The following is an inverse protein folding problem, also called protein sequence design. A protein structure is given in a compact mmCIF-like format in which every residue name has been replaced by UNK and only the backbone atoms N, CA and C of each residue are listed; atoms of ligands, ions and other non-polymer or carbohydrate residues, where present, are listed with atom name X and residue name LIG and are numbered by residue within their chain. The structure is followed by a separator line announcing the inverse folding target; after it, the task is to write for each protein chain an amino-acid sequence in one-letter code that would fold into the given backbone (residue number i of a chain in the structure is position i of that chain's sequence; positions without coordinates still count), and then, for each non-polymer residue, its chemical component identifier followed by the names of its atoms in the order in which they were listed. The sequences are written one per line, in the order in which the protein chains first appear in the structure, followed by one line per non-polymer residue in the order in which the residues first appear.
data_IF_560265067741
#
_entry.id   IF_560265067741
#
_cell.length_a   1.000
_cell.length_b   1.000
_cell.length_c   1.000
_cell.angle_alpha   90.00
_cell.angle_beta   90.00
_cell.angle_gamma   90.00
#
_symmetry.space_group_name_H-M   'P 1'
#
loop_
_entity.id
_entity.type
_entity.pdbx_description
1 polymer ?
#
# COMPACT_ATOMS: atom_id res chain seq x y z
N UNK A 1 11.03 -20.33 -2.83
CA UNK A 1 9.52 -20.16 -3.31
C UNK A 1 9.47 -19.03 -4.10
N UNK A 2 10.15 -17.81 -3.79
CA UNK A 2 9.84 -16.58 -4.99
C UNK A 2 10.55 -16.47 -6.40
N UNK A 3 12.24 -17.09 -6.16
CA UNK A 3 13.05 -17.66 -7.54
C UNK A 3 11.94 -18.83 -8.73
N UNK A 4 11.18 -19.29 -7.63
CA UNK A 4 10.93 -20.61 -8.55
C UNK A 4 9.43 -20.25 -9.48
N UNK A 5 8.96 -19.18 -8.40
CA UNK A 5 7.56 -18.55 -9.26
C UNK A 5 8.00 -16.81 -10.20
N UNK A 6 9.04 -16.74 -10.17
CA UNK A 6 9.33 -15.94 -11.20
C UNK A 6 9.94 -16.90 -12.38
N UNK A 7 10.55 -17.58 -12.08
CA UNK A 7 11.05 -18.69 -13.18
C UNK A 7 9.62 -19.06 -13.95
N UNK A 8 9.02 -19.79 -13.49
CA UNK A 8 7.17 -19.86 -13.84
C UNK A 8 6.70 -18.93 -14.89
N UNK A 9 6.79 -17.74 -14.25
CA UNK A 9 6.10 -16.44 -14.64
C UNK A 9 7.09 -16.22 -16.70
N UNK A 10 8.33 -16.06 -16.39
CA UNK A 10 9.46 -15.79 -17.79
C UNK A 10 9.60 -17.13 -18.34
N UNK A 11 9.49 -18.42 -17.87
CA UNK A 11 8.88 -19.76 -18.90
C UNK A 11 7.35 -19.32 -19.34
N UNK A 12 6.18 -19.23 -18.76
CA UNK A 12 4.81 -18.67 -19.61
C UNK A 12 5.07 -17.73 -20.65
N UNK A 13 5.60 -16.70 -19.89
CA UNK A 13 5.48 -14.89 -20.84
C UNK A 13 6.68 -14.71 -21.69
N UNK A 14 7.86 -15.00 -21.15
CA UNK A 14 9.21 -14.61 -21.83
C UNK A 14 9.68 -13.76 -20.70
N UNK A 15 9.27 -13.06 -20.17
CA UNK A 15 9.24 -11.69 -19.43
C UNK A 15 8.53 -11.12 -18.19
N UNK A 16 9.40 -9.87 -17.72
CA UNK A 16 8.51 -9.20 -16.89
C UNK A 16 9.08 -8.02 -16.76
N UNK A 17 7.86 -7.20 -17.09
CA UNK A 17 8.26 -5.15 -16.91
C UNK A 17 7.46 -4.93 -15.91
N UNK A 18 6.53 -5.49 -15.19
CA UNK A 18 5.71 -5.15 -13.99
C UNK A 18 5.38 -6.10 -12.95
N UNK A 19 6.02 -5.08 -11.25
CA UNK A 19 5.43 -6.45 -10.20
C UNK A 19 4.83 -5.68 -9.41
N UNK A 20 3.67 -6.16 -9.13
CA UNK A 20 3.13 -5.32 -7.60
C UNK A 20 3.15 -6.46 -6.62
N UNK A 21 3.76 -5.92 -5.56
CA UNK A 21 4.13 -6.25 -4.18
C UNK A 21 3.04 -5.73 -3.22
N UNK A 22 1.55 -6.89 -3.59
CA UNK A 22 0.41 -6.77 -2.68
C UNK A 22 0.42 -7.68 -1.77
N UNK A 23 1.30 -8.88 -1.31
CA UNK A 23 0.81 -9.70 -0.15
C UNK A 23 0.75 -9.16 1.06
N UNK A 24 0.19 -9.03 1.81
CA UNK A 24 0.18 -8.27 3.42
C UNK A 24 -0.50 -9.10 4.06
N UNK A 25 0.04 -9.40 5.77
CA UNK A 25 -0.91 -9.56 6.56
C UNK A 25 -0.65 -8.52 7.30
N UNK A 26 -2.18 -8.38 8.88
CA UNK A 26 -1.66 -8.02 10.06
C UNK A 26 -1.96 -8.63 11.15
N UNK A 27 -1.67 -7.71 12.73
CA UNK A 27 -2.30 -8.63 13.43
C UNK A 27 -3.17 -7.04 14.07
N UNK A 28 -3.62 -7.22 14.94
CA UNK A 28 -4.61 -6.10 15.43
C UNK A 28 -5.06 -6.66 16.93
N UNK A 29 -4.11 -6.08 17.47
CA UNK A 29 -3.80 -6.44 18.95
C UNK A 29 -3.03 -5.13 20.14
N UNK A 30 -3.44 -4.71 21.27
CA UNK A 30 -2.65 -4.13 21.88
C UNK A 30 -0.81 -4.39 21.75
N UNK A 31 -0.02 -3.60 22.26
CA UNK A 31 1.40 -3.58 22.03
C UNK A 31 1.50 -5.04 22.82
N UNK A 32 1.41 -4.69 24.57
CA UNK A 32 1.66 -5.73 24.81
C UNK A 32 0.85 -6.97 25.54
N UNK A 33 0.25 -7.28 24.22
CA UNK A 33 -0.48 -8.64 23.51
C UNK A 33 0.18 -9.46 22.14
N UNK A 34 0.98 -8.43 21.56
CA UNK A 34 1.71 -8.96 20.41
C UNK A 34 2.61 -9.57 20.78
N UNK A 35 3.04 -11.03 20.36
CA UNK A 35 4.06 -11.56 20.55
C UNK A 35 5.32 -11.18 19.30
N UNK A 36 6.31 -11.26 19.86
CA UNK A 36 7.83 -11.36 18.83
C UNK A 36 7.25 -12.23 17.66
N UNK A 37 6.97 -13.31 18.17
CA UNK A 37 6.35 -13.97 16.76
C UNK A 37 5.77 -13.35 15.36
N UNK A 38 4.37 -12.97 16.49
CA UNK A 38 3.49 -12.60 15.02
C UNK A 38 3.94 -10.80 14.75
N UNK A 39 5.00 -10.38 15.27
CA UNK A 39 5.57 -9.11 15.07
C UNK A 39 6.46 -9.44 13.79
N UNK A 40 7.47 -10.37 14.21
CA UNK A 40 8.26 -11.21 12.85
C UNK A 40 7.31 -11.87 12.04
N UNK A 41 6.58 -12.39 12.05
CA UNK A 41 5.66 -13.07 10.75
C UNK A 41 4.70 -12.02 10.07
N UNK A 42 4.67 -10.53 10.29
CA UNK A 42 4.04 -9.29 9.40
C UNK A 42 5.47 -8.53 9.03
N UNK A 43 6.57 -8.18 9.75
CA UNK A 43 7.39 -8.37 8.77
C UNK A 43 7.84 -9.10 7.81
N UNK A 44 8.16 -10.00 8.06
CA UNK A 44 8.40 -11.32 6.69
C UNK A 44 7.53 -11.50 5.91
N UNK A 45 6.50 -11.15 5.94
CA UNK A 45 5.48 -11.03 4.86
C UNK A 45 5.90 -9.85 4.49
N UNK A 46 5.72 -8.50 4.94
CA UNK A 46 4.79 -7.17 4.43
C UNK A 46 6.02 -6.84 3.84
N UNK A 47 7.53 -6.52 4.30
CA UNK A 47 8.78 -5.99 3.66
C UNK A 47 9.52 -6.98 3.33
N UNK A 48 10.06 -8.46 3.84
CA UNK A 48 11.21 -8.80 3.54
C UNK A 48 10.36 -9.59 2.45
N UNK A 49 9.31 -10.24 2.47
CA UNK A 49 8.58 -10.51 0.91
C UNK A 49 9.05 -9.40 -0.13
N UNK A 50 8.18 -8.52 -0.34
CA UNK A 50 8.77 -7.32 -1.09
C UNK A 50 10.09 -7.19 -1.80
N UNK A 51 10.95 -7.61 -0.69
CA UNK A 51 12.70 -7.22 -0.91
C UNK A 51 13.05 -8.85 -1.57
N UNK A 52 12.40 -9.55 -1.36
CA UNK A 52 12.95 -10.88 -1.94
C UNK A 52 12.57 -10.97 -3.15
N UNK A 53 11.41 -10.96 -3.41
CA UNK A 53 10.27 -10.86 -5.12
C UNK A 53 11.01 -9.62 -5.97
N UNK A 54 11.59 -8.56 -5.18
CA UNK A 54 11.91 -7.23 -6.11
C UNK A 54 13.68 -7.57 -6.19
N UNK A 55 14.69 -8.32 -5.46
CA UNK A 55 15.92 -9.28 -5.89
C UNK A 55 15.55 -10.25 -6.91
N UNK A 56 14.56 -10.69 -6.99
CA UNK A 56 14.20 -12.12 -7.66
C UNK A 56 13.64 -11.49 -8.94
N UNK A 57 12.80 -10.66 -9.21
CA UNK A 57 12.17 -10.27 -10.75
C UNK A 57 13.42 -8.82 -11.28
N UNK A 58 13.96 -8.36 -10.68
CA UNK A 58 15.15 -7.04 -11.20
C UNK A 58 15.44 -7.49 -12.53
N UNK A 59 16.43 -8.94 -12.10
CA UNK A 59 17.45 -9.43 -13.14
C UNK A 59 16.07 -9.61 -14.10
N UNK A 60 15.36 -10.12 -14.64
CA UNK A 60 14.66 -10.03 -15.99
C UNK A 60 13.81 -8.83 -16.05
N UNK A 61 13.38 -7.63 -15.43
CA UNK A 61 13.58 -6.78 -15.48
C UNK A 61 14.15 -5.93 -16.35
N UNK A 62 15.32 -6.42 -16.14
CA UNK A 62 16.96 -5.12 -16.85
C UNK A 62 16.88 -6.42 -18.57
N UNK A 63 16.82 -7.69 -18.30
CA UNK A 63 16.53 -8.26 -19.52
C UNK A 63 15.55 -7.80 -20.72
N UNK A 64 14.69 -7.34 -19.85
CA UNK A 64 13.32 -6.58 -20.89
C UNK A 64 13.55 -5.30 -21.48
N UNK A 65 14.62 -4.26 -20.65
CA UNK A 65 15.09 -2.91 -20.74
C UNK A 65 14.52 -2.19 -20.13
N UNK A 66 14.28 -2.62 -18.77
CA UNK A 66 13.68 -2.17 -17.70
C UNK A 66 11.77 -2.02 -17.37
N UNK A 67 11.59 -1.37 -16.60
CA UNK A 67 10.08 -1.80 -15.81
C UNK A 67 9.58 -0.54 -14.20
N UNK A 68 8.73 -1.19 -14.11
CA UNK A 68 8.19 -0.23 -13.05
C UNK A 68 7.58 -1.95 -11.50
N UNK A 69 7.82 -1.33 -10.76
CA UNK A 69 7.49 -1.95 -9.58
C UNK A 69 6.85 -1.03 -8.56
N UNK A 70 5.51 -1.76 -8.30
CA UNK A 70 4.56 -1.11 -7.55
C UNK A 70 4.25 -1.48 -6.14
N UNK A 71 4.57 -1.27 -4.73
CA UNK A 71 4.32 -1.55 -3.43
C UNK A 71 2.81 -0.96 -2.88
N UNK A 72 2.12 -2.15 -2.41
CA UNK A 72 1.05 -1.91 -1.57
C UNK A 72 1.45 -1.91 -0.15
N UNK A 73 1.64 -0.28 0.00
CA UNK A 73 1.82 -0.01 1.70
C UNK A 73 0.48 0.46 2.38
N UNK A 74 0.24 1.29 3.07
CA UNK A 74 -0.92 1.75 3.07
C UNK A 74 -0.42 3.03 4.09
N UNK A 75 -2.11 4.01 4.37
CA UNK A 75 -1.48 5.15 5.37
C UNK A 75 -1.09 4.70 6.72
N UNK A 76 -1.73 3.26 7.25
CA UNK A 76 -1.06 3.04 8.44
C UNK A 76 0.59 2.99 8.41
N UNK A 77 1.31 3.14 7.27
CA UNK A 77 2.62 3.63 7.44
C UNK A 77 2.82 4.65 7.38
N UNK A 78 1.84 5.56 6.87
CA UNK A 78 2.32 7.59 7.09
C UNK A 78 2.02 8.14 8.35
N UNK A 79 0.78 7.16 8.96
CA UNK A 79 0.47 7.78 9.98
C UNK A 79 0.22 6.87 11.25
N UNK A 80 0.16 6.71 12.05
CA UNK A 80 0.07 5.41 13.21
C UNK A 80 -1.33 5.42 13.37
N UNK A 81 -1.74 3.74 13.52
CA UNK A 81 -3.29 3.62 13.85
C UNK A 81 -3.21 2.31 14.99
N UNK A 82 -4.37 2.71 15.49
CA UNK A 82 -4.86 1.96 16.99
C UNK A 82 -4.78 0.12 16.54
N UNK A 83 -3.74 -0.51 17.34
CA UNK A 83 -3.88 -1.82 17.97
C UNK A 83 -2.96 -2.62 16.27
N UNK A 84 -1.74 -1.56 15.65
CA UNK A 84 -1.34 -2.01 14.35
C UNK A 84 0.55 -1.94 14.60
N UNK A 85 1.04 -2.13 15.88
CA UNK A 85 2.58 -1.86 15.98
C UNK A 85 2.79 -2.94 14.70
N UNK A 86 2.57 -3.93 15.01
CA UNK A 86 3.81 -4.45 13.73
C UNK A 86 3.10 -4.20 12.52
N UNK A 87 2.00 -4.23 11.97
CA UNK A 87 1.29 -3.78 10.62
C UNK A 87 2.20 -2.48 10.42
N UNK A 88 1.63 -1.12 10.90
CA UNK A 88 1.97 0.10 10.56
C UNK A 88 3.48 0.09 10.41
N UNK A 89 4.62 -0.59 11.28
CA UNK A 89 5.75 -0.62 11.21
C UNK A 89 6.47 -1.09 10.00
N UNK A 90 6.06 -2.07 9.98
CA UNK A 90 5.88 -2.85 8.61
C UNK A 90 5.69 -1.95 6.92
N UNK A 91 4.82 -1.44 7.09
CA UNK A 91 4.38 -0.53 5.85
C UNK A 91 5.07 0.77 5.63
N UNK A 92 5.21 1.52 7.09
CA UNK A 92 6.34 2.58 7.06
C UNK A 92 7.96 1.83 6.56
N UNK A 93 8.21 0.78 7.08
CA UNK A 93 9.51 -0.02 6.91
C UNK A 93 9.30 -0.05 4.91
N UNK A 94 8.62 -0.51 4.54
CA UNK A 94 7.94 -0.89 2.80
C UNK A 94 8.27 0.68 1.93
N UNK A 95 7.84 1.79 2.53
CA UNK A 95 7.90 3.19 2.11
C UNK A 95 9.15 3.50 2.35
N UNK A 96 9.96 3.62 3.10
CA UNK A 96 11.42 3.59 3.31
C UNK A 96 12.33 3.03 1.96
N UNK A 97 11.75 1.19 2.00
CA UNK A 97 12.18 0.49 1.04
C UNK A 97 12.22 0.92 -0.77
N UNK A 98 10.78 1.44 -0.33
CA UNK A 98 10.42 1.60 -2.10
C UNK A 98 11.08 2.92 -2.49
N UNK A 99 11.71 4.27 -1.59
CA UNK A 99 12.68 5.27 -1.78
C UNK A 99 14.03 4.35 -1.98
N UNK A 100 14.29 3.43 -1.24
CA UNK A 100 16.18 2.99 -1.34
C UNK A 100 16.16 2.21 -2.75
N UNK A 101 15.24 1.45 -2.97
CA UNK A 101 14.92 0.78 -4.30
C UNK A 101 14.79 1.40 -5.36
N UNK A 102 14.14 2.64 -5.49
CA UNK A 102 14.00 3.63 -6.35
C UNK A 102 15.32 4.53 -6.51
N UNK A 103 16.18 5.07 -5.91
CA UNK A 103 17.65 5.54 -6.14
C UNK A 103 18.26 4.68 -6.67
N UNK A 104 18.36 2.90 -6.04
CA UNK A 104 19.23 2.09 -6.58
C UNK A 104 18.69 1.30 -7.94
N UNK A 105 17.92 1.85 -8.24
CA UNK A 105 17.07 0.89 -9.71
C UNK A 105 16.93 1.73 -10.55
N UNK A 106 17.12 2.77 -10.48
CA UNK A 106 17.01 4.26 -11.62
C UNK A 106 17.53 3.85 -12.77
N UNK A 107 19.21 3.82 -12.44
CA UNK A 107 20.00 3.81 -13.48
C UNK A 107 20.11 2.91 -14.44
N UNK A 108 19.02 2.10 -13.89
CA UNK A 108 19.16 0.55 -14.90
C UNK A 108 17.61 0.43 -15.25
N UNK A 109 16.65 1.94 -15.52
CA UNK A 109 15.66 1.79 -16.09
C UNK A 109 14.29 1.41 -15.02
N UNK A 110 14.34 0.92 -13.78
CA UNK A 110 13.18 0.67 -12.99
C UNK A 110 12.92 1.52 -12.11
N UNK A 111 11.52 1.96 -12.05
CA UNK A 111 10.86 2.72 -11.19
C UNK A 111 10.30 2.06 -10.27
N UNK A 112 10.32 2.58 -8.67
CA UNK A 112 9.35 1.86 -8.18
C UNK A 112 8.78 2.84 -7.17
N UNK A 113 7.41 2.37 -6.54
CA UNK A 113 6.81 3.74 -5.78
C UNK A 113 5.69 2.84 -5.27
N UNK A 114 5.33 3.78 -4.34
CA UNK A 114 4.10 2.82 -3.73
C UNK A 114 2.87 3.68 -3.72
N UNK A 115 2.11 2.66 -3.41
CA UNK A 115 0.32 3.42 -3.19
C UNK A 115 0.23 2.97 -1.03
N UNK A 116 -0.52 4.23 -0.99
CA UNK A 116 -1.08 4.33 0.69
C UNK A 116 -2.54 3.53 0.39
N UNK A 117 -3.03 2.68 0.44
CA UNK A 117 -4.69 2.53 1.10
C UNK A 117 -5.36 3.17 1.81
N UNK A 118 -6.11 4.20 2.07
CA UNK A 118 -7.19 4.16 3.04
C UNK A 118 -8.33 3.14 3.32
N UNK A 119 -9.19 2.93 4.18
CA UNK A 119 -9.99 1.98 4.27
C UNK A 119 -10.32 1.49 2.75
N UNK A 120 -10.48 -0.35 2.29
CA UNK A 120 -10.74 -0.33 1.64
C UNK A 120 -11.98 -1.21 1.24
N UNK A 121 -12.66 -1.29 0.48
CA UNK A 121 -14.07 -2.48 0.42
C UNK A 121 -13.35 -4.05 0.22
N UNK A 122 -12.75 -4.25 0.88
CA UNK A 122 -12.52 -5.90 0.87
C UNK A 122 -13.19 -7.10 1.78
N UNK A 123 -12.96 -7.99 1.26
CA UNK A 123 -13.39 -9.67 1.87
C UNK A 123 -12.77 -8.77 3.60
N UNK A 124 -11.70 -9.42 3.63
CA UNK A 124 -11.07 -8.54 4.76
C UNK A 124 -11.37 -7.95 5.87
N UNK A 125 -11.69 -6.47 5.18
CA UNK A 125 -12.25 -5.09 5.65
C UNK A 125 -14.07 -5.64 5.96
N UNK A 126 -13.89 -6.25 5.41
CA UNK A 126 -15.96 -6.89 5.76
C UNK A 126 -15.95 -7.88 7.26
N UNK A 127 -14.68 -8.19 6.96
CA UNK A 127 -14.90 -9.44 8.21
C UNK A 127 -14.44 -8.52 9.77
N UNK A 128 -13.49 -7.64 10.05
CA UNK A 128 -12.80 -6.89 10.96
C UNK A 128 -13.29 -5.49 11.06
N UNK A 129 -13.89 -4.89 10.38
CA UNK A 129 -14.89 -3.87 10.54
C UNK A 129 -16.70 -4.12 10.58
N UNK A 130 -16.89 -4.00 12.18
CA UNK A 130 -17.98 -3.76 12.27
C UNK A 130 -18.61 -2.53 12.25
N UNK A 131 -19.97 -2.05 12.12
CA UNK A 131 -20.89 -0.79 11.51
C UNK A 131 -20.30 0.11 12.31
N UNK A 132 -19.74 0.24 13.45
CA UNK A 132 -19.38 1.08 14.98
C UNK A 132 -18.21 1.61 13.98
N UNK A 133 -16.77 0.63 13.79
CA UNK A 133 -15.79 0.79 13.30
C UNK A 133 -15.87 1.53 12.18
N UNK A 134 -17.06 1.10 10.99
CA UNK A 134 -16.98 1.88 9.53
C UNK A 134 -17.41 3.31 9.77
N UNK A 135 -18.54 2.84 10.24
CA UNK A 135 -18.99 5.09 10.73
C UNK A 135 -17.87 5.79 11.29
N UNK A 136 -17.02 5.50 12.07
CA UNK A 136 -15.53 5.99 12.56
C UNK A 136 -15.20 6.90 11.12
N UNK A 137 -14.82 5.30 10.51
CA UNK A 137 -13.82 5.91 9.28
C UNK A 137 -14.43 6.79 8.09
N UNK A 138 -16.13 6.59 8.03
CA UNK A 138 -16.39 7.25 6.98
C UNK A 138 -16.51 8.66 7.79
N UNK A 139 -16.83 8.93 9.01
CA UNK A 139 -16.83 10.12 9.41
C UNK A 139 -15.06 10.85 9.62
N UNK A 140 -14.36 10.27 9.78
CA UNK A 140 -12.95 10.44 9.38
C UNK A 140 -12.10 11.13 8.01
N UNK A 141 -12.99 10.18 6.59
CA UNK A 141 -12.86 10.54 6.01
C UNK A 141 -13.35 11.56 4.54
N UNK A 142 -12.80 12.51 4.28
CA UNK A 142 -13.44 14.05 3.65
C UNK A 142 -14.53 13.44 2.81
N UNK A 143 -13.79 12.51 1.89
CA UNK A 143 -15.35 11.74 0.83
C UNK A 143 -16.16 10.63 1.54
N UNK A 144 -16.01 10.72 2.79
CA UNK A 144 -17.38 9.70 3.49
C UNK A 144 -17.79 8.45 3.27
N UNK A 145 -16.68 8.04 2.55
CA UNK A 145 -16.74 6.18 2.05
C UNK A 145 -15.38 5.67 2.21
N UNK A 146 -15.15 4.74 1.97
CA UNK A 146 -14.28 3.39 1.83
C UNK A 146 -14.03 3.99 -0.02
N UNK A 147 -12.55 3.61 0.05
CA UNK A 147 -12.61 3.02 -1.69
C UNK A 147 -12.59 1.99 -2.25
N UNK A 148 -12.81 1.79 -3.11
CA UNK A 148 -12.96 0.48 -4.02
C UNK A 148 -11.61 -0.47 -4.41
N UNK A 149 -11.65 -1.62 -4.39
CA UNK A 149 -10.14 -2.30 -4.99
C UNK A 149 -9.56 -2.15 -6.42
N UNK A 150 -10.65 -1.39 -7.40
CA UNK A 150 -10.65 -0.82 -8.37
C UNK A 150 -10.24 0.30 -8.75
N UNK A 151 -10.49 1.57 -7.85
CA UNK A 151 -9.97 2.25 -7.22
C UNK A 151 -8.51 2.40 -6.84
N UNK A 152 -7.92 1.86 -6.02
CA UNK A 152 -6.55 1.15 -5.72
C UNK A 152 -5.56 0.46 -7.07
N UNK A 153 -6.71 -0.09 -8.02
CA UNK A 153 -5.81 -0.68 -9.05
C UNK A 153 -6.24 0.10 -10.60
N UNK A 154 -6.38 1.31 -10.42
CA UNK A 154 -6.30 2.16 -11.51
C UNK A 154 -4.97 3.27 -10.92
N UNK A 155 -5.11 3.15 -9.52
CA UNK A 155 -3.63 3.82 -9.35
C UNK A 155 -2.35 3.70 -9.46
N UNK A 156 -2.18 1.90 -9.28
CA UNK A 156 -1.10 0.98 -9.95
C UNK A 156 -0.67 1.31 -10.96
N UNK A 157 -2.34 0.78 -11.93
CA UNK A 157 -2.13 0.68 -13.22
C UNK A 157 -1.19 2.00 -13.47
N UNK A 158 -1.40 3.41 -13.61
CA UNK A 158 -1.00 4.89 -13.33
C UNK A 158 0.40 4.67 -13.25
N UNK A 159 0.48 3.98 -11.92
CA UNK A 159 1.85 4.22 -11.57
C UNK A 159 2.92 2.88 -12.45
N UNK A 160 2.16 2.02 -12.86
CA UNK A 160 2.86 0.68 -13.62
C UNK A 160 3.12 1.49 -15.60
N UNK A 161 2.03 2.94 -15.61
CA UNK A 161 2.19 2.96 -17.51
C UNK A 161 3.50 3.75 -17.08
N UNK A 162 3.56 4.49 -19.20
CA UNK A 162 4.75 5.38 -19.34
C UNK A 162 4.16 6.84 -18.92
N UNK A 163 2.77 6.82 -18.45
CA UNK A 163 2.55 8.35 -17.82
C UNK A 163 3.29 8.37 -16.55
N UNK A 164 3.63 7.47 -15.96
CA UNK A 164 4.12 7.52 -14.72
C UNK A 164 5.39 7.29 -14.86
N UNK A 165 6.38 8.22 -16.32
CA UNK A 165 7.55 7.86 -16.42
C UNK A 165 8.74 8.44 -15.73
N UNK A 166 8.34 9.53 -15.13
CA UNK A 166 8.99 10.59 -14.43
C UNK A 166 8.74 10.76 -13.18
N UNK A 167 7.93 9.69 -12.34
CA UNK A 167 7.50 9.34 -11.24
C UNK A 167 8.41 8.14 -10.14
N UNK A 168 9.04 8.37 -9.66
CA UNK A 168 10.40 7.27 -8.65
C UNK A 168 10.37 7.48 -7.34
N UNK A 169 10.36 6.85 -6.52
CA UNK A 169 10.66 6.78 -5.22
C UNK A 169 9.78 7.36 -4.38
N UNK A 170 8.16 7.59 -5.13
CA UNK A 170 7.28 8.10 -4.25
C UNK A 170 6.06 7.20 -3.91
N UNK A 171 5.10 7.42 -2.97
CA UNK A 171 4.17 6.97 -2.81
C UNK A 171 3.03 7.93 -2.32
N UNK A 172 1.40 7.43 -3.03
CA UNK A 172 0.60 8.22 -3.08
C UNK A 172 -0.86 7.38 -2.55
N UNK A 173 -0.81 8.14 -1.45
CA UNK A 173 -1.99 8.12 -0.63
C UNK A 173 -3.14 7.89 -1.46
N UNK A 174 -4.32 7.10 -1.30
CA UNK A 174 -5.17 6.36 -1.87
C UNK A 174 -6.49 6.56 -0.90
N UNK A 175 -6.84 7.07 -0.23
CA UNK A 175 -7.73 6.79 1.23
C UNK A 175 -8.52 8.04 1.09
N UNK A 176 -9.70 8.86 0.25
CA UNK A 176 -10.34 9.31 -0.04
C UNK A 176 -9.96 11.01 0.81
N UNK A 177 -8.82 11.50 1.22
CA UNK A 177 -8.41 12.22 2.11
C UNK A 177 -8.02 12.09 3.99
N UNK A 178 -8.11 10.85 3.86
CA UNK A 178 -7.91 10.74 5.34
C UNK A 178 -6.46 10.30 5.96
N UNK A 179 -6.00 10.73 5.11
CA UNK A 179 -4.54 10.95 5.59
C UNK A 179 -4.16 12.66 5.40
N UNK A 180 -4.47 13.25 4.69
CA UNK A 180 -4.55 15.28 4.24
C UNK A 180 -5.31 15.78 5.38
N UNK A 181 -6.88 14.98 6.62
CA UNK A 181 -7.99 15.72 6.65
C UNK A 181 -7.67 16.50 8.00
N UNK A 182 -5.95 15.44 8.67
CA UNK A 182 -5.73 16.56 9.92
C UNK A 182 -6.50 16.53 10.99
N UNK A 183 -7.03 17.50 11.41
CA UNK A 183 -8.02 17.55 12.67
C UNK A 183 -9.48 17.33 12.19
N UNK A 184 -9.89 16.98 11.00
CA UNK A 184 -11.04 16.92 10.33
C UNK A 184 -12.42 17.73 10.28
N UNK A 185 -12.85 17.81 11.88
CA UNK A 185 -13.61 17.65 12.73
C UNK A 185 -15.10 17.46 11.99
N UNK A 186 -15.74 16.33 11.80
CA UNK A 186 -16.71 15.78 11.05
C UNK A 186 -18.37 17.16 11.48
N UNK A 187 -18.11 17.15 12.75
CA UNK A 187 -19.21 17.91 13.42
C UNK A 187 -19.29 19.17 12.36
N UNK A 188 -18.18 19.66 12.34
CA UNK A 188 -18.12 21.38 11.68
C UNK A 188 -18.98 20.97 10.23
N UNK A 189 -18.31 19.66 9.52
CA UNK A 189 -18.65 19.58 8.37
C UNK A 189 -20.03 19.24 7.97
N UNK A 190 -20.94 18.47 8.97
CA UNK A 190 -22.43 18.34 8.91
C UNK A 190 -22.80 19.65 9.25
N UNK A 191 -22.35 20.37 10.32
CA UNK A 191 -23.38 21.90 10.75
C UNK A 191 -22.82 22.60 9.37
N UNK A 192 -22.04 22.50 8.61
CA UNK A 192 -22.14 23.69 7.29
C UNK A 192 -22.62 23.34 6.42
N UNK A 193 -23.15 21.86 5.76
CA UNK A 193 -23.68 21.17 5.36
C UNK A 193 -25.53 21.63 5.16
N UNK A 194 -25.76 21.77 6.46
CA UNK A 194 -27.10 21.83 6.82
C UNK A 194 -27.17 22.75 6.99
N UNK A 195 -26.68 24.34 6.89
CA UNK A 195 -26.81 25.57 7.00
C UNK A 195 -26.54 26.17 5.51
N UNK A 196 -26.25 25.49 3.96
CA UNK A 196 -26.20 25.65 2.89
C UNK A 196 -27.55 24.89 2.09
N UNK A 197 -27.92 24.22 2.82
CA UNK A 197 -29.19 23.18 2.58
C UNK A 197 -30.79 24.40 2.39
N UNK A 198 -30.46 25.40 3.07
CA UNK A 198 -31.50 26.04 3.71
C UNK A 198 -31.54 27.71 2.46
#
# INVERSE_FOLDING_TARGET
QVAAGVAQVVARFGRIDKMVNNAGIAVFKPVMQTSYAEFRDVLATNLDGAFLCTQACVPEMVKAGGGAIVNIASISGLRASTLRVAYGTSKAALLHLTKQLAVELGDIGIRVNAICPGPVETEMAKLVHSVAIRSDYQDAIPLGRYGTPQEMANTVGFLCSDDASFINGQFLAVDGGFDAAGVGLPTLRRNAAAAGAQ
#
